data_IF_622729166357
#
_entry.id   IF_622729166357
#
_cell.length_a   1.000
_cell.length_b   1.000
_cell.length_c   1.000
_cell.angle_alpha   90.00
_cell.angle_beta   90.00
_cell.angle_gamma   90.00
#
_symmetry.space_group_name_H-M   'P 1'
#
loop_
_entity.id
_entity.type
_entity.pdbx_description
1 polymer ?
#
# COMPACT_ATOMS: atom_id res chain seq x y z
N UNK A 1 -15.38 -26.59 15.05
CA UNK A 1 -13.72 -27.37 15.36
C UNK A 1 -13.77 -27.15 17.00
N UNK A 2 -12.71 -27.87 17.25
CA UNK A 2 -12.89 -27.38 18.82
C UNK A 2 -11.21 -26.19 19.11
N UNK A 3 -11.50 -25.57 19.50
CA UNK A 3 -10.63 -24.41 20.12
C UNK A 3 -9.36 -25.22 20.64
N UNK A 4 -8.51 -24.16 20.70
CA UNK A 4 -7.05 -24.94 21.00
C UNK A 4 -7.01 -24.74 22.92
N UNK A 5 -7.62 -23.76 23.30
CA UNK A 5 -8.61 -23.50 24.43
C UNK A 5 -9.40 -25.39 25.20
N UNK A 6 -10.29 -25.07 24.33
CA UNK A 6 -10.93 -26.71 24.66
C UNK A 6 -9.98 -27.81 24.43
N UNK A 7 -9.12 -27.87 23.43
CA UNK A 7 -8.58 -29.09 23.88
C UNK A 7 -7.27 -29.45 25.36
N UNK A 8 -7.15 -27.63 25.32
CA UNK A 8 -5.97 -27.43 26.60
C UNK A 8 -6.62 -28.06 28.22
N UNK A 9 -8.30 -27.30 27.69
CA UNK A 9 -8.96 -27.74 28.99
C UNK A 9 -9.25 -29.47 29.41
N UNK A 10 -9.66 -30.11 28.27
CA UNK A 10 -9.72 -31.17 28.14
C UNK A 10 -8.53 -32.03 28.17
N UNK A 11 -7.41 -31.83 28.14
CA UNK A 11 -6.15 -32.46 29.15
C UNK A 11 -5.80 -31.84 30.41
N UNK A 12 -6.42 -31.27 30.74
CA UNK A 12 -6.62 -30.51 32.47
C UNK A 12 -7.29 -30.87 33.27
N UNK A 13 -8.63 -31.68 32.83
CA UNK A 13 -9.66 -32.58 33.06
C UNK A 13 -9.26 -33.73 33.32
N UNK A 14 -8.55 -34.85 32.30
CA UNK A 14 -8.23 -35.55 32.45
C UNK A 14 -6.66 -35.70 33.55
N UNK A 15 -6.04 -34.88 33.38
CA UNK A 15 -5.17 -34.61 34.56
C UNK A 15 -5.36 -34.18 36.05
N UNK A 16 -6.76 -34.15 36.41
CA UNK A 16 -7.45 -34.43 37.46
C UNK A 16 -7.60 -35.43 37.78
N UNK A 17 -8.17 -36.19 36.40
CA UNK A 17 -8.76 -37.69 36.95
C UNK A 17 -7.81 -38.30 37.16
N UNK A 18 -6.57 -38.68 36.56
CA UNK A 18 -5.05 -39.09 37.00
C UNK A 18 -4.87 -39.27 38.42
N UNK A 19 -5.31 -38.50 38.90
CA UNK A 19 -4.66 -37.79 40.00
C UNK A 19 -3.16 -37.56 40.59
N UNK A 20 -2.72 -37.14 39.72
CA UNK A 20 -1.82 -36.76 39.71
C UNK A 20 -1.01 -35.89 40.82
N UNK A 21 0.20 -36.54 41.62
CA UNK A 21 0.54 -35.85 42.81
C UNK A 21 1.37 -34.62 42.15
N UNK A 22 0.69 -33.30 43.00
CA UNK A 22 0.84 -32.04 42.58
C UNK A 22 2.12 -31.84 43.31
N UNK A 23 2.74 -32.19 44.49
CA UNK A 23 3.57 -32.21 44.89
C UNK A 23 5.55 -32.69 44.38
N UNK A 24 5.22 -33.89 43.60
CA UNK A 24 6.03 -34.35 43.03
C UNK A 24 6.87 -33.88 41.97
N UNK A 25 8.21 -33.94 41.63
CA UNK A 25 8.97 -33.24 40.94
C UNK A 25 8.17 -32.87 39.26
N UNK A 26 7.39 -34.19 38.90
CA UNK A 26 7.22 -34.79 37.68
C UNK A 26 5.88 -34.01 37.93
N UNK A 27 5.36 -33.84 38.78
CA UNK A 27 3.73 -33.47 38.55
C UNK A 27 3.28 -31.64 38.41
N UNK A 28 4.68 -30.82 39.48
CA UNK A 28 4.66 -29.69 39.07
C UNK A 28 5.36 -29.41 37.76
N UNK A 29 6.19 -30.33 37.18
CA UNK A 29 6.38 -29.92 35.32
C UNK A 29 5.27 -30.14 34.97
N UNK A 30 4.18 -31.18 34.93
CA UNK A 30 3.21 -31.12 34.39
C UNK A 30 2.06 -30.59 34.37
N UNK A 31 2.07 -29.83 35.67
CA UNK A 31 1.23 -28.99 35.70
C UNK A 31 1.13 -27.18 34.83
N UNK A 32 2.72 -27.19 35.15
CA UNK A 32 3.22 -26.00 34.91
C UNK A 32 3.39 -25.95 32.87
N UNK A 33 3.15 -27.12 32.30
CA UNK A 33 3.16 -27.55 30.60
C UNK A 33 1.61 -27.46 30.69
N UNK A 34 0.36 -27.75 31.34
CA UNK A 34 -0.76 -27.64 31.14
C UNK A 34 -1.10 -26.14 31.21
N UNK A 35 -0.36 -25.20 32.33
CA UNK A 35 -0.50 -23.77 32.59
C UNK A 35 0.07 -22.95 31.58
N UNK A 36 1.15 -23.84 31.15
CA UNK A 36 1.68 -22.33 29.73
C UNK A 36 0.76 -22.74 28.65
N UNK A 37 0.73 -24.17 28.22
CA UNK A 37 -0.11 -24.75 27.02
C UNK A 37 -1.98 -23.64 27.13
N UNK A 38 -2.09 -23.37 28.42
CA UNK A 38 -3.24 -22.46 28.68
C UNK A 38 -3.40 -21.25 28.12
N UNK A 39 -2.18 -20.68 28.62
CA UNK A 39 -1.60 -19.14 28.19
C UNK A 39 -1.40 -18.56 26.78
N UNK A 40 -0.85 -19.73 26.37
CA UNK A 40 -0.62 -20.39 24.87
C UNK A 40 -2.45 -20.07 24.14
N UNK A 41 -3.18 -21.13 24.58
CA UNK A 41 -4.50 -20.85 23.95
C UNK A 41 -4.99 -19.56 24.20
N UNK A 42 -5.37 -19.04 24.90
CA UNK A 42 -5.82 -17.61 25.02
C UNK A 42 -4.96 -17.00 24.18
N UNK A 43 -3.65 -16.47 24.60
CA UNK A 43 -2.87 -15.30 23.38
C UNK A 43 -3.40 -15.89 22.27
N UNK A 44 -3.43 -17.18 21.87
CA UNK A 44 -3.64 -17.44 20.26
C UNK A 44 -5.48 -16.92 19.94
N UNK A 45 -6.38 -16.60 20.92
CA UNK A 45 -7.55 -16.84 20.81
C UNK A 45 -7.41 -15.06 20.49
N UNK A 46 -6.73 -14.44 21.14
CA UNK A 46 -6.67 -12.51 21.84
C UNK A 46 -6.02 -12.52 19.93
N UNK A 47 -4.79 -13.01 19.19
CA UNK A 47 -4.75 -12.68 17.96
C UNK A 47 -5.66 -12.92 17.40
N UNK A 48 -6.21 -14.10 17.04
CA UNK A 48 -7.07 -14.70 16.38
C UNK A 48 -8.43 -13.70 16.14
N UNK A 49 -8.55 -12.62 16.92
CA UNK A 49 -9.81 -12.07 17.66
C UNK A 49 -9.42 -10.34 16.76
N UNK A 50 -7.76 -9.86 17.43
CA UNK A 50 -7.47 -8.91 16.56
C UNK A 50 -6.79 -8.99 15.02
N UNK A 51 -6.71 -10.64 14.53
CA UNK A 51 -6.73 -10.57 12.81
C UNK A 51 -8.36 -10.12 12.03
N UNK A 52 -9.01 -10.39 12.89
CA UNK A 52 -10.48 -10.50 12.52
C UNK A 52 -10.58 -8.94 12.59
N UNK A 53 -10.56 -8.08 13.15
CA UNK A 53 -10.04 -6.87 13.51
C UNK A 53 -10.08 -6.24 12.58
N UNK A 54 -8.50 -6.74 12.19
CA UNK A 54 -7.89 -5.70 11.28
C UNK A 54 -8.57 -5.88 9.67
N UNK A 55 -8.84 -7.56 9.38
CA UNK A 55 -9.92 -7.99 8.24
C UNK A 55 -10.51 -6.78 8.12
N UNK A 56 -11.40 -6.64 8.75
CA UNK A 56 -12.39 -5.77 8.94
C UNK A 56 -12.13 -4.44 8.51
N UNK A 57 -11.53 -4.04 9.28
CA UNK A 57 -11.11 -2.24 8.69
C UNK A 57 -10.08 -2.48 7.15
N UNK A 58 -9.11 -3.50 6.81
CA UNK A 58 -8.85 -3.85 5.45
C UNK A 58 -9.56 -3.27 4.44
N UNK A 59 -11.15 -4.30 4.59
CA UNK A 59 -12.22 -4.68 3.93
C UNK A 59 -12.80 -2.90 4.16
N UNK A 60 -12.92 -2.35 5.01
CA UNK A 60 -13.07 -0.73 5.18
C UNK A 60 -12.34 0.15 3.95
N UNK A 61 -11.03 -0.31 4.21
CA UNK A 61 -10.02 0.62 3.37
C UNK A 61 -10.22 0.11 2.22
N UNK A 62 -10.55 -0.79 1.27
CA UNK A 62 -10.40 -1.74 0.12
C UNK A 62 -11.89 -1.00 -0.42
N UNK A 63 -13.18 -0.56 0.25
CA UNK A 63 -13.96 -0.21 0.00
C UNK A 63 -14.32 1.08 -0.27
N UNK A 64 -13.24 1.65 0.30
CA UNK A 64 -13.29 2.97 0.17
C UNK A 64 -12.68 3.70 -1.00
N UNK A 65 -11.36 2.76 -1.42
CA UNK A 65 -10.50 2.63 -2.66
C UNK A 65 -11.29 2.25 -3.79
N UNK A 66 -12.07 1.73 -4.17
CA UNK A 66 -13.43 1.44 -4.89
C UNK A 66 -14.40 2.65 -5.11
N UNK A 67 -14.69 3.24 -4.13
CA UNK A 67 -15.64 4.21 -4.17
C UNK A 67 -14.75 5.43 -5.18
N UNK A 68 -13.18 5.57 -4.98
CA UNK A 68 -12.95 6.54 -5.34
C UNK A 68 -12.23 6.10 -7.13
N UNK A 69 -12.10 4.85 -7.20
CA UNK A 69 -12.13 4.50 -9.05
C UNK A 69 -13.38 4.69 -9.13
N UNK A 70 -14.43 4.48 -8.96
CA UNK A 70 -15.90 4.63 -9.71
C UNK A 70 -16.56 6.28 -9.13
N UNK A 71 -15.71 6.98 -8.97
CA UNK A 71 -15.68 8.41 -9.12
C UNK A 71 -15.65 8.75 -10.47
N UNK A 72 -17.29 9.14 -11.18
CA UNK A 72 -17.40 9.45 -12.17
C UNK A 72 -16.16 10.61 -12.61
N UNK A 73 -16.08 12.05 -11.54
CA UNK A 73 -15.21 13.03 -11.71
C UNK A 73 -13.48 12.90 -11.49
N UNK A 74 -13.41 11.15 -11.33
CA UNK A 74 -11.83 10.66 -11.20
C UNK A 74 -11.25 10.49 -13.13
N UNK A 75 -12.72 9.87 -13.95
CA UNK A 75 -12.37 9.69 -15.24
C UNK A 75 -12.16 11.19 -15.70
N UNK A 76 -12.76 12.20 -15.21
CA UNK A 76 -12.84 13.56 -15.28
C UNK A 76 -11.56 14.48 -15.33
N UNK A 77 -11.00 13.64 -14.53
CA UNK A 77 -9.33 14.09 -14.16
C UNK A 77 -8.36 13.11 -14.99
N UNK A 78 -9.11 12.58 -16.00
CA UNK A 78 -8.05 12.52 -16.85
C UNK A 78 -8.15 13.68 -18.17
N UNK A 79 -7.60 14.83 -17.30
CA UNK A 79 -6.66 15.51 -17.97
C UNK A 79 -6.20 15.51 -19.17
N UNK A 80 -6.65 15.51 -20.54
CA UNK A 80 -6.14 15.60 -21.33
C UNK A 80 -4.85 15.01 -22.07
N UNK A 81 -5.60 13.56 -22.39
CA UNK A 81 -4.63 13.10 -23.49
C UNK A 81 -4.17 13.47 -24.81
N UNK A 82 -4.89 14.89 -24.91
CA UNK A 82 -5.19 16.14 -25.65
C UNK A 82 -4.39 16.96 -25.66
N UNK A 83 -3.54 16.97 -24.23
CA UNK A 83 -2.23 18.40 -24.46
C UNK A 83 -0.90 17.74 -24.39
N UNK A 84 -0.44 16.44 -25.01
CA UNK A 84 0.30 15.99 -25.43
C UNK A 84 0.61 17.11 -26.42
N UNK A 85 -0.26 16.95 -27.75
CA UNK A 85 -0.42 17.66 -28.57
C UNK A 85 0.09 19.33 -28.36
N UNK A 86 -0.55 20.11 -28.06
CA UNK A 86 0.01 21.25 -27.63
C UNK A 86 1.34 21.78 -27.71
N UNK A 87 2.50 20.83 -27.21
CA UNK A 87 4.00 21.09 -26.68
C UNK A 87 4.83 20.52 -27.78
N UNK A 88 6.21 21.13 -27.57
CA UNK A 88 6.93 20.88 -29.10
C UNK A 88 8.39 20.53 -27.97
N UNK A 89 8.91 19.62 -28.18
CA UNK A 89 9.75 19.08 -27.56
C UNK A 89 10.98 19.85 -28.18
N UNK A 90 12.05 20.79 -27.33
CA UNK A 90 13.07 21.55 -28.01
C UNK A 90 14.26 20.80 -27.14
N UNK A 91 15.36 20.33 -27.68
CA UNK A 91 16.75 20.32 -26.90
C UNK A 91 17.57 21.87 -26.69
N UNK A 92 17.52 21.92 -25.59
CA UNK A 92 18.27 23.44 -25.33
C UNK A 92 19.94 23.48 -26.01
N UNK A 93 20.22 24.36 -26.97
CA UNK A 93 21.74 23.87 -27.72
C UNK A 93 23.08 24.58 -26.66
N UNK A 94 22.44 25.38 -25.66
CA UNK A 94 23.13 25.55 -24.60
C UNK A 94 23.54 24.63 -23.23
N UNK A 95 22.42 24.30 -22.93
CA UNK A 95 22.50 23.54 -21.62
C UNK A 95 22.44 21.92 -21.76
N UNK A 96 21.68 21.57 -23.12
CA UNK A 96 21.46 20.31 -23.51
C UNK A 96 20.15 19.54 -22.71
N UNK A 97 19.25 20.87 -22.00
CA UNK A 97 18.00 20.51 -21.57
C UNK A 97 16.71 20.06 -22.18
N UNK A 98 15.91 19.35 -22.11
CA UNK A 98 14.86 18.86 -22.44
C UNK A 98 13.61 20.46 -22.19
N UNK A 99 13.78 20.99 -23.33
CA UNK A 99 12.51 22.22 -22.95
C UNK A 99 11.24 21.67 -23.55
N UNK A 100 9.93 21.81 -23.32
CA UNK A 100 8.28 21.80 -23.36
C UNK A 100 7.95 23.08 -23.78
N UNK A 101 7.36 23.55 -25.29
CA UNK A 101 7.36 24.87 -25.70
C UNK A 101 5.93 24.56 -26.30
N UNK A 102 4.80 25.33 -25.77
CA UNK A 102 3.44 25.86 -26.56
C UNK A 102 3.50 26.20 -28.06
N UNK A 103 2.61 25.19 -29.00
CA UNK A 103 3.13 25.28 -30.62
C UNK A 103 1.99 27.11 -30.26
N UNK A 104 1.43 27.63 -29.63
CA UNK A 104 1.03 28.69 -29.70
C UNK A 104 1.86 29.67 -29.47
N UNK A 105 3.05 29.76 -28.71
CA UNK A 105 4.00 30.47 -28.35
C UNK A 105 4.97 30.17 -29.57
N UNK A 106 5.12 28.91 -30.47
CA UNK A 106 5.83 29.34 -31.43
C UNK A 106 5.18 30.01 -32.44
N UNK A 107 4.05 29.62 -32.70
CA UNK A 107 3.40 30.65 -33.88
C UNK A 107 3.67 32.19 -33.84
N UNK A 108 3.88 32.19 -32.65
CA UNK A 108 3.36 33.91 -32.51
C UNK A 108 4.90 34.62 -32.13
N UNK A 109 6.24 33.44 -31.89
CA UNK A 109 7.62 34.23 -31.32
C UNK A 109 8.60 33.62 -32.30
N UNK A 110 9.75 34.01 -32.51
CA UNK A 110 11.17 33.87 -33.77
C UNK A 110 11.93 32.98 -32.34
N UNK A 111 12.22 33.81 -31.03
CA UNK A 111 12.68 33.33 -30.13
C UNK A 111 11.87 32.88 -28.63
N UNK A 112 12.81 31.71 -27.78
CA UNK A 112 12.26 31.78 -26.70
C UNK A 112 13.25 31.61 -25.73
N UNK A 113 13.41 31.55 -24.27
CA UNK A 113 13.98 31.85 -23.45
C UNK A 113 13.91 30.60 -22.22
N UNK A 114 15.57 29.88 -22.47
CA UNK A 114 15.37 28.52 -21.54
C UNK A 114 15.52 28.95 -20.43
N UNK A 115 14.24 28.28 -19.68
CA UNK A 115 14.09 28.42 -18.42
C UNK A 115 15.32 27.53 -17.46
N UNK A 116 16.19 26.85 -17.74
CA UNK A 116 17.21 26.60 -17.28
C UNK A 116 18.34 27.31 -17.33
N UNK A 117 19.18 27.42 -18.32
CA UNK A 117 19.74 28.42 -18.78
C UNK A 117 20.14 30.09 -18.31
N UNK A 118 18.73 30.04 -19.14
CA UNK A 118 18.40 31.71 -19.62
C UNK A 118 18.81 32.50 -21.05
N UNK A 119 19.80 31.70 -21.96
CA UNK A 119 19.72 31.90 -22.93
C UNK A 119 18.21 31.90 -23.70
N UNK A 120 18.55 32.87 -24.71
CA UNK A 120 17.36 32.79 -25.79
C UNK A 120 17.99 31.84 -27.04
N UNK A 121 16.68 31.10 -27.90
CA UNK A 121 17.10 30.39 -28.66
C UNK A 121 16.10 30.37 -30.08
N UNK A 122 16.67 30.29 -30.82
CA UNK A 122 15.82 30.71 -32.42
C UNK A 122 14.86 29.38 -32.58
N UNK A 123 13.76 29.68 -32.99
CA UNK A 123 12.18 28.49 -32.97
C UNK A 123 12.76 28.49 -34.25
N UNK A 124 13.60 27.67 -34.82
CA UNK A 124 13.58 27.18 -36.13
C UNK A 124 12.58 25.50 -36.65
N UNK A 125 11.62 26.17 -36.67
CA UNK A 125 10.92 24.89 -37.46
C UNK A 125 10.50 24.83 -38.25
N UNK A 126 10.83 24.43 -39.20
CA UNK A 126 10.48 23.77 -40.72
C UNK A 126 8.95 22.84 -40.50
N UNK A 127 7.61 23.67 -41.00
CA UNK A 127 6.49 22.94 -40.56
C UNK A 127 5.92 21.71 -41.55
N UNK A 128 7.14 21.47 -42.48
CA UNK A 128 6.98 20.37 -43.57
C UNK A 128 7.79 19.29 -42.87
N UNK A 129 8.07 18.68 -42.13
CA UNK A 129 9.11 17.93 -41.47
C UNK A 129 8.24 16.95 -40.25
N UNK A 130 6.70 17.31 -40.24
CA UNK A 130 6.05 15.87 -39.57
C UNK A 130 5.39 15.67 -40.29
#
# INVERSE_FOLDING_TARGET
>A
MSSILSKVSYINGLMDGLQIDKDTKEGKVLVGIVDVLKSMAEEIENISESQKSIEEYMDAVGNNLTYLDDDPYYDDYKLYEDEGDNFVQFKCSNCGDDIYVDKDIIDQREDITCPNCHNKMPLDVDPKKL
#
